data_IF_445587412807
#
_entry.id   IF_445587412807
#
_cell.length_a   1.000
_cell.length_b   1.000
_cell.length_c   1.000
_cell.angle_alpha   90.00
_cell.angle_beta   90.00
_cell.angle_gamma   90.00
#
_symmetry.space_group_name_H-M   'P 1'
#
loop_
_entity.id
_entity.type
_entity.pdbx_description
1 polymer ?
#
# COMPACT_ATOMS: atom_id res chain seq x y z
N UNK A 1 19.94 16.06 -2.14
CA UNK A 1 18.86 16.62 -1.69
C UNK A 1 18.23 15.51 -0.76
N UNK A 2 17.97 15.08 0.44
CA UNK A 2 16.95 14.14 1.14
C UNK A 2 15.35 14.15 0.29
N UNK A 3 15.52 13.55 -0.55
CA UNK A 3 13.54 13.51 -0.90
C UNK A 3 12.98 13.16 -0.09
N UNK A 4 13.00 13.21 0.75
CA UNK A 4 11.95 12.44 2.00
C UNK A 4 11.28 14.06 2.83
N UNK A 5 11.55 15.03 1.86
CA UNK A 5 11.07 16.60 2.31
C UNK A 5 9.38 16.58 2.78
N UNK A 6 8.79 16.04 2.99
CA UNK A 6 7.58 15.80 4.10
C UNK A 6 7.74 15.94 5.44
N UNK A 7 9.08 15.57 6.11
CA UNK A 7 9.15 15.28 7.53
C UNK A 7 9.12 16.30 8.22
N UNK A 8 8.50 17.12 8.44
CA UNK A 8 8.13 17.83 9.40
C UNK A 8 6.50 17.44 10.13
N UNK A 9 6.58 15.97 10.22
CA UNK A 9 5.02 15.42 10.49
C UNK A 9 5.32 15.94 12.21
N UNK A 10 4.47 16.99 12.60
CA UNK A 10 4.61 17.12 14.32
C UNK A 10 3.52 16.18 14.70
N UNK A 11 4.31 14.85 14.81
CA UNK A 11 3.69 13.79 15.59
C UNK A 11 4.31 13.99 17.19
N UNK A 12 3.61 15.09 18.09
CA UNK A 12 3.33 14.82 19.03
C UNK A 12 2.86 13.83 20.01
N UNK A 13 2.15 12.75 19.63
CA UNK A 13 1.93 11.51 20.42
C UNK A 13 2.96 10.91 20.42
N UNK A 14 3.50 10.44 22.05
CA UNK A 14 4.31 9.47 22.44
C UNK A 14 4.27 8.36 22.26
N UNK A 15 5.07 7.08 22.12
CA UNK A 15 4.59 5.98 21.66
C UNK A 15 3.85 5.30 22.60
N UNK A 16 3.39 5.53 23.85
CA UNK A 16 2.38 5.21 24.82
C UNK A 16 1.12 5.83 24.16
N UNK A 17 0.97 6.23 24.31
CA UNK A 17 -0.58 7.11 23.07
C UNK A 17 -0.47 6.30 21.81
N UNK A 18 0.38 5.70 20.75
CA UNK A 18 0.21 5.02 19.85
C UNK A 18 0.01 3.84 20.26
N UNK A 19 0.94 3.39 21.14
CA UNK A 19 0.36 1.72 21.58
C UNK A 19 -1.38 1.78 22.42
N UNK A 20 -1.31 2.33 22.94
CA UNK A 20 -2.81 2.82 23.61
C UNK A 20 -3.95 2.82 22.21
N UNK A 21 -3.49 3.25 21.40
CA UNK A 21 -4.71 3.92 20.16
C UNK A 21 -4.30 2.08 19.28
N UNK A 22 -2.90 1.86 19.06
CA UNK A 22 -3.20 0.18 18.49
C UNK A 22 -4.04 -0.43 18.85
N UNK A 23 -4.69 -0.70 20.37
CA UNK A 23 -4.78 -1.36 21.01
C UNK A 23 -6.51 -1.33 20.87
N UNK A 24 -6.68 -0.23 20.82
CA UNK A 24 -8.33 0.36 20.92
C UNK A 24 -8.84 0.13 19.24
N UNK A 25 -7.85 0.30 18.15
CA UNK A 25 -8.05 0.14 17.04
C UNK A 25 -8.12 -1.44 16.72
N UNK A 26 -7.17 -2.27 17.46
CA UNK A 26 -7.52 -4.32 17.23
C UNK A 26 -8.62 -4.21 18.26
N UNK A 27 -9.69 -3.46 19.03
CA UNK A 27 -10.41 -4.36 19.97
C UNK A 27 -11.78 -3.49 18.99
N UNK A 28 -11.54 -2.64 18.34
CA UNK A 28 -12.78 -2.01 17.19
C UNK A 28 -12.57 -2.93 16.37
N UNK A 29 -11.43 -3.12 15.31
CA UNK A 29 -11.27 -4.06 14.34
C UNK A 29 -12.12 -5.28 14.48
N UNK A 30 -11.83 -6.21 15.83
CA UNK A 30 -12.59 -7.40 16.33
C UNK A 30 -14.16 -7.32 16.45
N UNK A 31 -14.62 -6.34 16.85
CA UNK A 31 -15.82 -6.10 16.90
C UNK A 31 -16.98 -5.91 15.57
N UNK A 32 -16.31 -5.69 14.08
CA UNK A 32 -16.75 -5.02 13.15
C UNK A 32 -17.19 -6.25 12.66
N UNK A 33 -18.29 -6.56 11.57
CA UNK A 33 -18.46 -7.35 10.87
C UNK A 33 -17.95 -7.83 10.23
N UNK A 34 -17.81 -9.66 9.31
CA UNK A 34 -16.91 -9.90 8.51
C UNK A 34 -16.85 -9.20 7.33
N UNK A 35 -17.90 -8.95 6.80
CA UNK A 35 -18.26 -8.38 5.48
C UNK A 35 -17.45 -6.74 5.43
N UNK A 36 -17.37 -6.50 6.29
CA UNK A 36 -16.81 -5.09 6.57
C UNK A 36 -15.20 -4.76 7.10
N UNK A 37 -14.58 -6.03 7.39
CA UNK A 37 -13.66 -6.22 8.19
C UNK A 37 -12.25 -6.23 7.04
N UNK A 38 -11.56 -5.39 6.91
CA UNK A 38 -10.13 -5.28 5.97
C UNK A 38 -9.30 -6.47 6.48
N UNK A 39 -8.15 -7.28 5.54
CA UNK A 39 -7.53 -8.17 5.71
C UNK A 39 -6.32 -7.72 6.80
N UNK A 40 -6.16 -7.44 8.15
CA UNK A 40 -5.18 -6.69 8.79
C UNK A 40 -4.80 -7.65 9.61
N UNK A 41 -3.44 -7.99 10.30
CA UNK A 41 -2.15 -7.95 11.22
C UNK A 41 -2.07 -7.17 12.21
N UNK A 42 -2.11 -7.14 13.51
CA UNK A 42 -1.44 -6.53 14.82
C UNK A 42 -0.50 -6.72 15.29
N UNK A 43 0.52 -5.91 14.81
CA UNK A 43 2.00 -6.74 15.17
C UNK A 43 2.26 -5.71 16.43
N UNK A 44 2.79 -5.68 17.66
CA UNK A 44 2.96 -5.08 18.71
C UNK A 44 4.58 -5.29 19.05
N UNK A 45 4.89 -6.39 18.89
CA UNK A 45 6.34 -6.82 19.09
C UNK A 45 7.42 -7.69 17.74
N UNK A 46 8.38 -7.37 17.68
CA UNK A 46 9.25 -7.82 16.23
C UNK A 46 8.96 -9.76 16.16
N UNK A 47 8.45 -10.02 17.62
CA UNK A 47 8.59 -11.89 17.80
C UNK A 47 7.20 -12.11 17.26
N UNK A 48 6.18 -10.88 17.51
CA UNK A 48 5.01 -11.92 16.56
C UNK A 48 5.13 -12.47 15.32
N UNK A 49 4.69 -13.62 15.49
CA UNK A 49 4.86 -14.92 14.13
C UNK A 49 3.92 -14.70 13.24
N UNK A 50 4.00 -14.22 11.85
CA UNK A 50 2.89 -13.84 10.69
C UNK A 50 3.63 -15.06 9.72
N UNK A 51 2.33 -15.61 9.28
CA UNK A 51 2.44 -16.73 8.29
C UNK A 51 2.20 -16.18 6.95
N UNK A 52 3.38 -16.66 6.32
CA UNK A 52 3.41 -15.57 4.90
C UNK A 52 4.95 -15.27 4.33
N UNK A 53 5.02 -14.48 3.52
CA UNK A 53 6.32 -13.51 3.31
C UNK A 53 5.86 -12.29 2.96
N UNK A 54 6.57 -11.40 3.20
CA UNK A 54 6.58 -9.84 3.34
C UNK A 54 6.23 -9.44 1.55
N UNK A 55 5.69 -8.53 0.94
CA UNK A 55 5.76 -8.28 -0.68
C UNK A 55 7.39 -7.82 -0.73
N UNK A 56 8.38 -6.94 -0.54
CA UNK A 56 9.37 -7.34 -0.35
C UNK A 56 10.32 -8.45 -0.80
N UNK A 57 10.17 -9.68 0.24
CA UNK A 57 10.49 -10.95 0.26
C UNK A 57 10.09 -11.49 -1.05
N UNK A 58 8.90 -11.91 -1.32
CA UNK A 58 8.18 -11.90 -3.21
C UNK A 58 9.09 -11.44 -4.13
N UNK A 59 8.99 -9.85 -3.76
CA UNK A 59 9.58 -9.22 -4.99
C UNK A 59 11.07 -9.07 -5.42
N UNK A 60 11.54 -9.66 -4.40
CA UNK A 60 12.85 -10.22 -3.99
C UNK A 60 13.44 -11.40 -4.47
N UNK A 61 12.21 -12.25 -4.38
CA UNK A 61 12.41 -14.16 -5.04
C UNK A 61 11.48 -13.90 -6.52
N UNK A 62 10.67 -12.99 -6.82
CA UNK A 62 10.49 -12.58 -8.11
C UNK A 62 11.38 -12.18 -9.28
N UNK A 63 12.65 -11.34 -8.93
CA UNK A 63 13.65 -10.92 -9.58
C UNK A 63 12.75 -9.31 -10.28
N UNK A 64 13.59 -8.85 -10.94
CA UNK A 64 13.61 -7.42 -11.63
C UNK A 64 12.25 -7.28 -12.57
N UNK A 65 11.57 -8.65 -12.59
CA UNK A 65 10.19 -8.64 -13.07
C UNK A 65 9.07 -7.97 -12.90
N UNK A 66 7.86 -7.56 -13.38
CA UNK A 66 7.19 -6.87 -12.67
C UNK A 66 6.12 -8.41 -12.39
N UNK A 67 5.12 -8.00 -11.39
CA UNK A 67 4.08 -8.75 -11.06
C UNK A 67 3.01 -8.88 -12.01
N UNK A 68 2.32 -10.40 -12.09
CA UNK A 68 1.13 -10.25 -13.06
C UNK A 68 -0.28 -9.36 -12.07
N UNK A 69 -0.29 -8.27 -13.25
CA UNK A 69 -0.99 -7.39 -12.82
C UNK A 69 -2.02 -7.78 -11.56
N UNK A 70 -2.87 -8.92 -12.18
CA UNK A 70 -4.31 -9.49 -11.09
C UNK A 70 -3.63 -9.55 -10.09
N UNK A 71 -2.34 -10.29 -9.52
CA UNK A 71 -1.77 -10.33 -8.57
C UNK A 71 -1.49 -8.47 -7.89
N UNK A 72 -0.97 -8.09 -8.96
CA UNK A 72 -0.36 -6.68 -7.80
C UNK A 72 -2.10 -5.67 -7.41
N UNK A 73 -2.99 -6.23 -8.22
CA UNK A 73 -4.24 -5.60 -8.28
C UNK A 73 -5.12 -6.10 -6.57
N UNK A 74 -4.65 -7.49 -6.63
CA UNK A 74 -5.09 -7.97 -5.18
C UNK A 74 -4.68 -7.57 -4.40
N UNK A 75 -3.54 -7.57 -4.74
CA UNK A 75 -2.43 -6.80 -3.23
C UNK A 75 -2.83 -5.79 -2.85
N UNK A 76 -2.95 -4.67 -3.93
CA UNK A 76 -3.44 -3.18 -4.52
C UNK A 76 -4.50 -2.47 -3.38
N UNK A 77 -5.61 -4.02 -3.66
CA UNK A 77 -6.89 -3.91 -3.32
C UNK A 77 -7.35 -3.71 -1.90
N UNK A 78 -6.15 -5.14 -1.12
CA UNK A 78 -5.63 -5.65 0.17
C UNK A 78 -5.18 -4.24 0.64
N UNK A 79 -4.50 -3.87 0.82
CA UNK A 79 -3.68 -2.81 1.16
C UNK A 79 -4.56 -1.73 1.06
N UNK A 80 -5.25 -1.38 0.09
CA UNK A 80 -5.95 0.04 0.24
C UNK A 80 -7.31 -0.06 0.59
N UNK A 81 -7.89 -0.92 1.32
CA UNK A 81 -8.58 -1.35 1.85
C UNK A 81 -8.36 -1.30 3.36
N UNK A 82 -7.04 -1.67 4.09
CA UNK A 82 -6.72 -1.57 4.90
C UNK A 82 -6.52 0.04 5.26
N UNK A 83 -5.59 0.86 4.40
CA UNK A 83 -5.47 2.16 4.38
C UNK A 83 -7.01 3.22 4.61
N UNK A 84 -7.90 2.53 3.58
CA UNK A 84 -8.90 3.38 3.86
C UNK A 84 -9.83 3.13 5.20
N UNK A 85 -9.95 1.71 5.76
CA UNK A 85 -10.14 1.90 6.87
C UNK A 85 -9.82 2.47 8.02
N UNK A 86 -8.29 2.63 7.80
CA UNK A 86 -7.45 3.87 9.23
C UNK A 86 -8.45 5.28 8.85
N UNK A 87 -7.67 5.48 7.36
CA UNK A 87 -8.48 7.04 7.28
C UNK A 87 -9.73 7.76 7.38
N UNK A 88 -10.71 6.60 7.37
CA UNK A 88 -12.41 6.92 7.84
C UNK A 88 -11.96 7.21 9.35
N UNK A 89 -11.04 6.60 10.21
CA UNK A 89 -11.01 6.97 11.72
C UNK A 89 -10.08 7.86 12.12
N UNK A 90 -9.89 8.76 10.92
CA UNK A 90 -8.80 9.59 10.95
C UNK A 90 -7.61 9.34 11.59
N UNK A 91 -7.25 8.09 11.41
CA UNK A 91 -5.90 6.81 11.63
C UNK A 91 -5.26 6.93 10.42
N UNK A 92 -3.60 7.65 10.45
CA UNK A 92 -2.27 7.26 9.84
C UNK A 92 -1.70 6.15 9.71
N UNK A 93 -1.70 5.66 8.86
CA UNK A 93 -0.71 4.30 9.13
C UNK A 93 0.96 4.41 8.91
N UNK A 94 1.39 5.44 8.40
CA UNK A 94 2.79 6.16 8.79
C UNK A 94 3.83 5.41 8.64
N UNK A 95 4.18 4.30 8.48
CA UNK A 95 4.93 3.56 8.24
C UNK A 95 4.85 2.44 6.99
N UNK A 96 4.24 2.61 5.84
CA UNK A 96 3.74 2.10 4.61
C UNK A 96 5.19 1.54 3.69
N UNK A 97 5.15 0.15 3.62
CA UNK A 97 6.54 0.65 2.91
C UNK A 97 6.25 -1.70 1.96
N UNK A 98 7.37 -1.98 1.73
CA UNK A 98 7.21 -3.15 1.29
C UNK A 98 6.90 -3.98 2.33
N UNK A 99 7.53 -4.08 3.39
CA UNK A 99 7.54 -4.85 4.92
C UNK A 99 6.28 -4.87 5.61
N UNK A 100 5.24 -4.15 5.15
CA UNK A 100 3.95 -3.38 5.58
C UNK A 100 2.82 -4.98 5.13
N UNK A 101 3.48 -5.32 3.85
CA UNK A 101 1.99 -6.14 3.51
C UNK A 101 2.14 -7.97 3.22
N UNK A 102 2.23 -8.77 4.43
CA UNK A 102 2.55 -10.27 4.13
C UNK A 102 1.34 -11.01 2.93
N UNK A 103 2.19 -11.40 1.82
CA UNK A 103 1.51 -12.22 1.11
C UNK A 103 1.38 -13.84 1.91
N UNK A 104 0.67 -14.07 1.31
CA UNK A 104 0.22 -15.95 1.54
C UNK A 104 0.77 -16.54 0.23
N UNK A 105 0.70 -17.78 0.11
CA UNK A 105 0.57 -19.13 -1.01
C UNK A 105 -0.18 -19.02 -2.14
N UNK A 106 -1.06 -17.94 -1.82
CA UNK A 106 -2.61 -17.84 -2.93
C UNK A 106 -2.97 -16.27 -3.51
N UNK A 107 -1.48 -15.46 -2.77
CA UNK A 107 -1.17 -14.15 -3.21
C UNK A 107 -2.43 -13.37 -2.75
N UNK A 108 -2.81 -13.92 -1.47
CA UNK A 108 -3.80 -12.99 -0.75
C UNK A 108 -2.52 -12.29 0.33
N UNK A 109 -2.98 -10.54 0.02
CA UNK A 109 -2.47 -10.20 1.57
C UNK A 109 -3.09 -10.13 2.18
N UNK A 110 -2.48 -9.48 3.41
CA UNK A 110 -2.61 -8.74 4.56
C UNK A 110 -2.31 -7.67 5.08
N UNK A 111 -2.31 -6.12 5.66
CA UNK A 111 -1.82 -5.37 5.47
C UNK A 111 -1.26 -5.44 7.02
N UNK A 112 0.00 -4.89 7.77
CA UNK A 112 0.84 -4.90 9.49
C UNK A 112 0.17 -3.68 9.65
N UNK A 113 -0.05 -3.51 10.73
CA UNK A 113 -0.27 -2.32 11.46
C UNK A 113 0.32 -2.27 12.65
N UNK A 114 1.24 -1.65 12.96
CA UNK A 114 2.30 -1.51 14.35
C UNK A 114 2.01 -0.06 15.08
N UNK A 115 2.86 -0.09 15.68
CA UNK A 115 2.67 1.63 16.68
C UNK A 115 3.58 2.65 15.99
N UNK A 116 3.72 2.71 14.57
CA UNK A 116 3.90 3.53 13.37
C UNK A 116 2.22 4.26 13.47
N UNK A 117 1.77 3.83 13.47
CA UNK A 117 0.40 4.51 13.44
C UNK A 117 0.03 5.84 14.55
N UNK A 118 -0.69 7.16 14.02
CA UNK A 118 -1.19 7.86 14.96
C UNK A 118 -2.12 8.50 14.50
N UNK A 119 -2.96 9.44 15.34
CA UNK A 119 -4.26 9.79 14.85
C UNK A 119 -3.80 11.30 14.19
N UNK A 120 -4.61 11.33 13.40
CA UNK A 120 -4.50 13.05 12.82
C UNK A 120 -5.62 13.51 13.29
N UNK A 121 -5.44 14.88 13.57
CA UNK A 121 -6.36 15.78 14.15
C UNK A 121 -6.97 16.51 13.22
N UNK A 122 -7.84 16.41 12.62
CA UNK A 122 -8.89 17.23 11.29
C UNK A 122 -8.24 18.85 10.85
N UNK A 123 -6.86 18.63 10.53
CA UNK A 123 -5.94 19.78 9.87
C UNK A 123 -5.29 20.09 8.85
N UNK A 124 -4.88 20.43 8.25
CA UNK A 124 -3.95 20.52 7.22
C UNK A 124 -2.98 19.18 7.01
N UNK A 125 -2.57 19.40 8.46
CA UNK A 125 -1.09 18.50 8.70
C UNK A 125 -1.51 16.73 8.53
N UNK A 126 -3.24 16.55 9.07
CA UNK A 126 -3.89 15.34 9.00
C UNK A 126 -4.02 14.64 7.27
N UNK A 127 -4.33 15.97 6.49
CA UNK A 127 -4.63 15.86 5.65
C UNK A 127 -3.45 15.69 4.25
N UNK A 128 -2.85 16.21 4.70
CA UNK A 128 -1.14 15.96 4.06
C UNK A 128 -0.29 14.45 4.53
N UNK A 129 -0.20 13.61 5.37
CA UNK A 129 -0.26 12.81 6.00
C UNK A 129 -0.71 11.37 5.31
N UNK A 130 -2.52 11.63 5.45
CA UNK A 130 -3.28 10.57 4.36
C UNK A 130 -2.87 10.86 3.35
N UNK A 131 -2.14 11.66 2.65
CA UNK A 131 -1.68 11.44 1.31
C UNK A 131 -0.37 11.03 1.06
N UNK A 132 0.53 11.54 2.32
CA UNK A 132 1.40 10.31 2.43
C UNK A 132 1.70 8.48 2.44
N UNK A 133 0.36 8.26 2.88
CA UNK A 133 0.24 6.87 3.00
C UNK A 133 0.02 6.54 1.56
N UNK A 134 -0.95 7.09 0.85
CA UNK A 134 -1.10 6.98 -0.20
C UNK A 134 0.01 7.05 -1.47
N UNK A 135 0.76 7.71 -1.23
CA UNK A 135 1.88 8.08 -1.80
C UNK A 135 2.95 6.90 -1.67
N UNK A 136 2.98 5.81 -0.73
CA UNK A 136 3.59 4.88 -0.70
C UNK A 136 2.99 3.70 -0.77
N UNK A 137 2.00 4.03 -0.96
CA UNK A 137 0.99 3.04 -1.68
C UNK A 137 1.35 3.18 -3.34
N UNK A 138 1.71 4.24 -3.63
CA UNK A 138 1.54 4.54 -5.10
C UNK A 138 3.62 3.72 -5.48
N UNK A 139 4.20 3.85 -4.34
CA UNK A 139 5.36 3.10 -4.22
C UNK A 139 5.41 1.84 -4.67
N UNK A 140 4.56 1.34 -3.51
CA UNK A 140 4.40 -0.60 -3.94
C UNK A 140 3.58 -0.40 -4.77
N UNK A 141 2.65 -0.11 -5.25
CA UNK A 141 2.06 -0.48 -7.16
C UNK A 141 3.17 -0.51 -7.79
N UNK A 142 4.01 0.81 -8.13
CA UNK A 142 4.98 1.04 -9.27
C UNK A 142 5.83 -0.17 -9.22
N UNK A 143 6.90 -0.28 -8.07
CA UNK A 143 7.50 -1.55 -8.37
C UNK A 143 6.54 -3.07 -8.91
N UNK A 144 5.21 -3.02 -8.46
CA UNK A 144 5.10 -4.26 -8.79
C UNK A 144 4.57 -4.44 -10.29
N UNK A 145 3.78 -2.84 -10.86
CA UNK A 145 3.71 -3.61 -12.25
C UNK A 145 4.66 -3.15 -13.07
N UNK A 146 5.65 -2.63 -12.54
CA UNK A 146 7.44 -2.50 -13.52
C UNK A 146 8.48 -3.53 -13.32
N UNK A 147 8.37 -3.90 -12.37
CA UNK A 147 9.60 -4.63 -11.41
C UNK A 147 10.71 -3.81 -11.14
N UNK A 148 10.44 -2.37 -11.06
CA UNK A 148 12.03 -1.48 -10.71
C UNK A 148 11.37 -0.14 -9.71
N UNK A 149 12.01 0.15 -8.89
CA UNK A 149 11.90 1.43 -8.07
C UNK A 149 11.75 2.53 -8.80
N UNK A 150 10.52 3.12 -8.13
CA UNK A 150 10.39 4.53 -8.43
C UNK A 150 11.32 6.01 -8.44
N UNK A 151 11.71 6.14 -9.37
CA UNK A 151 12.87 7.82 -9.43
C UNK A 151 12.34 8.18 -9.72
N UNK A 152 12.58 10.07 -9.01
CA UNK A 152 12.15 11.09 -8.79
C UNK A 152 13.44 12.29 -9.78
N UNK A 153 12.84 12.97 -10.31
CA UNK A 153 13.78 14.28 -10.85
C UNK A 153 13.58 14.98 -9.71
N UNK A 154 14.22 16.41 -9.83
CA UNK A 154 14.77 17.33 -8.90
C UNK A 154 12.72 18.30 -8.62
N UNK A 155 11.96 18.06 -9.43
CA UNK A 155 10.73 18.80 -9.38
C UNK A 155 9.73 17.72 -8.97
N UNK A 156 10.25 16.45 -8.44
CA UNK A 156 9.40 15.38 -7.88
C UNK A 156 8.61 14.83 -8.93
N UNK A 157 8.62 14.98 -10.32
CA UNK A 157 7.82 14.20 -11.62
C UNK A 157 8.85 12.79 -11.77
N UNK A 158 8.13 12.17 -11.76
CA UNK A 158 8.44 10.55 -11.41
C UNK A 158 9.54 10.57 -13.04
N UNK A 159 10.06 10.18 -13.23
CA UNK A 159 11.14 9.84 -14.41
C UNK A 159 11.73 8.23 -14.09
N UNK A 160 11.91 8.49 -15.82
CA UNK A 160 11.94 6.97 -16.01
C UNK A 160 10.19 6.36 -16.36
N UNK A 161 10.26 4.96 -16.43
CA UNK A 161 8.96 4.34 -16.87
C UNK A 161 9.34 2.58 -16.85
N UNK A 162 8.51 2.06 -17.34
CA UNK A 162 8.57 0.18 -17.53
C UNK A 162 9.52 0.29 -18.57
N UNK A 163 10.06 -0.98 -18.57
CA UNK A 163 10.91 -1.15 -19.77
C UNK A 163 10.20 -1.03 -21.08
N UNK A 164 10.59 -0.40 -22.40
CA UNK A 164 10.26 -0.60 -23.77
C UNK A 164 9.42 -2.25 -23.81
N UNK A 165 9.98 -3.29 -23.73
CA UNK A 165 9.72 -4.36 -23.57
C UNK A 165 9.04 -4.71 -22.87
N UNK A 166 8.35 -4.26 -21.60
CA UNK A 166 7.21 -4.50 -20.56
C UNK A 166 6.06 -4.58 -21.31
N UNK A 167 4.95 -5.64 -21.40
CA UNK A 167 3.88 -4.84 -21.45
C UNK A 167 3.33 -4.86 -20.32
N UNK A 168 2.73 -3.45 -19.91
CA UNK A 168 2.26 -3.05 -18.31
C UNK A 168 0.65 -2.45 -19.19
N UNK A 169 -0.61 -2.51 -18.31
CA UNK A 169 -1.90 -1.64 -18.38
C UNK A 169 -1.36 -0.18 -18.59
N UNK A 170 -1.60 0.80 -19.62
CA UNK A 170 -1.56 1.79 -19.56
C UNK A 170 -2.75 2.62 -18.27
N UNK A 171 -3.97 1.86 -17.68
CA UNK A 171 -4.61 2.57 -16.16
C UNK A 171 -3.80 1.75 -15.07
N UNK A 172 -3.00 0.53 -14.70
CA UNK A 172 -2.41 0.42 -14.14
C UNK A 172 -1.41 1.25 -13.55
N UNK A 173 -0.70 1.72 -14.92
CA UNK A 173 0.49 2.83 -14.56
C UNK A 173 0.06 4.21 -14.28
N UNK A 174 -1.15 4.42 -15.42
CA UNK A 174 -1.55 6.27 -14.81
C UNK A 174 -2.00 5.81 -13.25
N UNK A 175 -2.77 4.67 -12.58
CA UNK A 175 -3.01 4.63 -11.20
C UNK A 175 -2.10 4.86 -10.17
N UNK A 176 -0.35 4.57 -10.41
CA UNK A 176 0.47 4.15 -9.89
C UNK A 176 0.78 5.90 -10.07
N UNK A 177 1.15 6.59 -11.11
CA UNK A 177 1.62 7.54 -11.38
C UNK A 177 0.82 8.92 -10.77
N UNK A 178 -0.72 8.88 -10.48
CA UNK A 178 -1.81 9.54 -9.54
C UNK A 178 -1.58 9.45 -8.29
N UNK A 179 -1.18 8.11 -7.43
CA UNK A 179 -0.77 8.01 -6.37
C UNK A 179 0.19 9.09 -5.96
N UNK A 180 1.50 8.16 -7.03
CA UNK A 180 3.23 9.82 -7.01
C UNK A 180 3.13 10.82 -7.43
N UNK A 181 1.48 11.38 -7.49
CA UNK A 181 1.68 12.71 -7.79
C UNK A 181 1.66 13.72 -6.25
N UNK A 182 2.98 14.81 -6.62
CA UNK A 182 2.66 15.75 -5.32
C UNK A 182 1.45 16.96 -5.66
N UNK A 183 0.63 17.15 -6.46
CA UNK A 183 -0.18 18.02 -6.39
C UNK A 183 -0.91 18.49 -5.40
N UNK A 184 -0.66 19.49 -4.70
CA UNK A 184 -1.35 20.18 -4.09
C UNK A 184 -2.86 20.82 -3.95
N UNK A 185 -3.69 21.17 -5.21
CA UNK A 185 -4.40 21.29 -5.58
C UNK A 185 -5.56 19.81 -5.77
N UNK A 186 -4.77 18.47 -6.20
CA UNK A 186 -6.13 17.47 -6.59
C UNK A 186 -5.03 16.24 -5.90
N UNK A 187 -4.77 16.35 -4.42
CA UNK A 187 -4.05 15.66 -3.78
C UNK A 187 -4.86 14.01 -3.70
N UNK A 188 -3.95 13.22 -4.21
CA UNK A 188 -4.31 11.75 -4.18
C UNK A 188 -5.33 10.97 -2.82
N UNK A 189 -6.32 10.17 -2.86
CA UNK A 189 -7.13 10.22 -1.74
C UNK A 189 -7.49 8.69 -2.05
N UNK A 190 -7.10 7.79 -0.71
CA UNK A 190 -7.40 6.70 -1.05
C UNK A 190 -8.57 5.68 -1.37
N UNK A 191 -9.44 6.52 -1.36
CA UNK A 191 -10.83 6.23 -1.57
C UNK A 191 -10.85 6.05 -3.37
N UNK A 192 -10.07 7.33 -4.21
CA UNK A 192 -10.63 7.33 -5.48
C UNK A 192 -9.50 6.09 -6.37
N UNK A 193 -8.14 5.61 -5.09
CA UNK A 193 -7.20 4.38 -5.87
C UNK A 193 -7.94 2.94 -4.95
N UNK A 194 -8.97 2.92 -4.52
CA UNK A 194 -9.92 1.97 -4.37
C UNK A 194 -11.36 1.26 -4.82
N UNK A 195 -11.68 2.44 -5.70
CA UNK A 195 -12.48 2.51 -6.52
C UNK A 195 -12.13 2.78 -8.17
N UNK A 196 -10.92 2.35 -8.33
CA UNK A 196 -10.05 2.69 -9.85
C UNK A 196 -10.94 1.78 -10.68
N UNK A 197 -10.79 2.04 -12.11
CA UNK A 197 -11.45 1.40 -12.98
C UNK A 197 -10.31 0.21 -13.17
N UNK A 198 -9.09 0.56 -12.80
CA UNK A 198 -8.24 -0.38 -13.22
C UNK A 198 -8.39 -1.73 -12.10
N UNK A 199 -8.89 -1.57 -10.67
CA UNK A 199 -8.87 -2.48 -9.90
C UNK A 199 -10.03 -3.59 -10.38
N UNK A 200 -11.22 -2.62 -10.70
CA UNK A 200 -12.36 -3.52 -11.32
C UNK A 200 -12.18 -4.17 -12.25
N UNK A 201 -11.95 -3.91 -13.96
CA UNK A 201 -11.26 -4.36 -14.33
C UNK A 201 -10.63 -5.99 -14.03
N UNK A 202 -9.60 -5.77 -13.61
CA UNK A 202 -8.58 -7.08 -13.13
C UNK A 202 -9.23 -7.99 -12.14
N UNK A 203 -10.34 -7.29 -11.53
CA UNK A 203 -11.64 -8.33 -11.33
C UNK A 203 -12.07 -9.29 -11.91
N UNK A 204 -13.23 -8.53 -13.56
CA UNK A 204 -14.47 -9.14 -13.52
C UNK A 204 -13.10 -9.79 -14.93
N UNK A 205 -11.64 -9.25 -15.12
CA UNK A 205 -11.18 -10.55 -15.95
C UNK A 205 -9.79 -10.81 -15.79
N UNK A 206 -9.90 -11.36 -14.65
CA UNK A 206 -8.31 -12.30 -14.25
C UNK A 206 -8.00 -12.84 -15.13
N UNK A 207 -6.51 -12.73 -15.62
CA UNK A 207 -5.91 -13.34 -16.92
C UNK A 207 -6.01 -14.48 -16.53
N UNK A 208 -6.20 -15.47 -17.35
CA UNK A 208 -5.84 -17.21 -17.29
C UNK A 208 -4.55 -17.41 -17.27
N UNK A 209 -4.15 -18.11 -16.27
CA UNK A 209 -3.01 -18.68 -16.66
C UNK A 209 -2.89 -19.69 -16.65
N UNK A 210 -2.34 -19.48 -17.49
CA UNK A 210 -1.55 -21.53 -18.52
C UNK A 210 -0.60 -22.01 -16.77
N UNK A 211 -0.90 -22.15 -16.33
CA UNK A 211 -0.28 -23.26 -15.17
C UNK A 211 0.68 -24.08 -15.87
N UNK A 212 1.72 -23.51 -16.57
CA UNK A 212 2.81 -25.35 -16.62
C UNK A 212 2.71 -26.12 -15.38
N UNK A 213 2.67 -27.14 -15.53
CA UNK A 213 2.69 -28.15 -14.74
C UNK A 213 3.68 -28.41 -14.06
N UNK A 214 4.16 -28.14 -12.94
CA UNK A 214 5.64 -28.53 -12.41
C UNK A 214 6.61 -29.82 -13.13
N UNK A 215 7.05 -29.74 -13.75
CA UNK A 215 7.81 -31.25 -14.56
C UNK A 215 8.41 -31.77 -13.37
N UNK A 216 7.41 -32.83 -12.55
CA UNK A 216 7.92 -33.34 -11.59
C UNK A 216 9.07 -34.28 -12.21
#
# INVERSE_FOLDING_TARGET
MDLTQYTETGINESLEERQTLLEELKTEYLNLLDKEKPDLIFVQNDSDVVEGMTLEELLRKHGPFPLEEHIAAGILRSVSSAIMFLHSREIVHGGLDFTSAIIDSRFRAKTIITTTLYQTKHSKYGARAKVEDVFHLGLLLYRMVTGRKAEFGKDGELVGGPSPYLRVSEKGLKLAEFMLTKSKRFPPTIGRVRYSEWLEECEENPPVFVIFPDYV
#
